data_IF_677336412083
#
_entry.id   IF_677336412083
#
_cell.length_a   1.000
_cell.length_b   1.000
_cell.length_c   1.000
_cell.angle_alpha   90.00
_cell.angle_beta   90.00
_cell.angle_gamma   90.00
#
_symmetry.space_group_name_H-M   'P 1'
#
loop_
_entity.id
_entity.type
_entity.pdbx_description
1 polymer ?
#
# COMPACT_ATOMS: atom_id res chain seq x y z
N UNK A 1 5.10 -3.52 19.25
CA UNK A 1 5.87 -4.38 18.08
C UNK A 1 6.90 -3.23 17.56
N UNK A 2 7.73 -2.42 17.29
CA UNK A 2 7.97 -1.22 16.81
C UNK A 2 9.00 -1.55 15.68
N UNK A 3 8.33 -1.36 13.87
CA UNK A 3 8.78 -2.22 12.75
C UNK A 3 10.04 -1.04 12.64
N UNK A 4 11.14 -1.38 12.37
CA UNK A 4 12.65 -1.23 12.32
C UNK A 4 12.14 -0.96 10.49
N UNK A 5 11.87 0.03 9.98
CA UNK A 5 11.56 0.80 8.83
C UNK A 5 12.95 0.91 7.21
N UNK A 6 14.02 1.50 8.70
CA UNK A 6 15.24 1.06 7.89
C UNK A 6 15.90 -0.10 7.21
N UNK A 7 15.57 -1.39 7.67
CA UNK A 7 15.89 -3.01 7.29
C UNK A 7 14.83 -3.78 7.01
N UNK A 8 13.22 -3.42 7.25
CA UNK A 8 12.15 -4.47 6.67
C UNK A 8 11.66 -4.56 5.32
N UNK A 9 12.66 -3.72 4.44
CA UNK A 9 12.53 -4.10 2.94
C UNK A 9 13.64 -4.66 2.17
N UNK A 10 14.95 -4.35 3.07
CA UNK A 10 16.02 -5.50 2.67
C UNK A 10 16.16 -6.73 3.48
N UNK A 11 14.68 -6.98 4.59
CA UNK A 11 14.58 -8.24 5.07
C UNK A 11 14.33 -9.08 4.46
N UNK A 12 12.81 -8.02 3.91
CA UNK A 12 11.57 -9.16 2.94
C UNK A 12 12.24 -9.23 1.61
N UNK A 13 13.26 -8.74 1.28
CA UNK A 13 14.02 -9.00 -0.42
C UNK A 13 14.77 -9.80 -0.11
N UNK A 14 15.39 -10.22 0.75
CA UNK A 14 16.34 -11.37 1.20
C UNK A 14 15.57 -12.38 1.35
N UNK A 15 14.55 -12.44 1.83
CA UNK A 15 13.41 -13.92 2.60
C UNK A 15 12.90 -13.93 1.01
N UNK A 16 12.15 -12.78 0.25
CA UNK A 16 12.01 -13.61 -1.26
C UNK A 16 12.87 -13.90 -2.04
N UNK A 17 14.21 -13.68 -2.28
CA UNK A 17 14.82 -14.02 -2.74
C UNK A 17 15.64 -15.58 -2.53
N UNK A 18 15.44 -15.78 -1.26
CA UNK A 18 15.69 -17.05 -0.88
C UNK A 18 14.83 -18.71 -0.83
N UNK A 19 13.10 -17.84 -0.83
CA UNK A 19 12.11 -18.66 -1.74
C UNK A 19 12.20 -18.80 -3.23
N UNK A 20 13.06 -18.01 -4.06
CA UNK A 20 13.36 -18.14 -5.19
C UNK A 20 14.80 -18.90 -5.99
N UNK A 21 15.81 -17.88 -5.22
CA UNK A 21 16.95 -19.17 -5.58
C UNK A 21 18.12 -19.04 -4.51
N UNK A 22 17.50 -20.06 -3.34
CA UNK A 22 18.17 -20.19 -2.41
C UNK A 22 19.76 -20.08 -2.30
N UNK A 23 20.43 -20.43 -3.52
CA UNK A 23 22.44 -20.34 -3.46
C UNK A 23 22.68 -19.16 -4.12
N UNK A 24 21.55 -18.19 -4.73
CA UNK A 24 22.07 -17.23 -5.32
C UNK A 24 21.88 -15.82 -4.38
N UNK A 25 22.44 -15.34 -4.67
CA UNK A 25 22.36 -13.50 -3.93
C UNK A 25 21.24 -12.88 -4.53
N UNK A 26 21.02 -11.71 -3.49
CA UNK A 26 20.07 -11.03 -4.13
C UNK A 26 20.65 -9.36 -3.88
N UNK A 27 20.49 -8.20 -4.92
CA UNK A 27 20.77 -7.04 -4.63
C UNK A 27 19.05 -6.12 -4.09
N UNK A 28 19.07 -5.57 -3.22
CA UNK A 28 17.96 -4.33 -2.81
C UNK A 28 18.04 -3.63 -3.26
N UNK A 29 16.74 -3.51 -4.44
CA UNK A 29 16.69 -2.13 -5.20
C UNK A 29 16.06 -0.82 -4.36
N UNK A 30 15.28 -1.28 -3.37
CA UNK A 30 14.25 0.04 -2.44
C UNK A 30 13.06 -0.95 -2.62
N UNK A 31 12.20 -0.35 -1.33
CA UNK A 31 10.86 -0.29 -1.42
C UNK A 31 10.27 1.01 -1.58
N UNK A 32 9.06 0.82 -2.57
CA UNK A 32 7.88 1.86 -2.25
C UNK A 32 6.98 1.49 -1.58
N UNK A 33 6.68 2.42 -0.77
CA UNK A 33 5.35 3.39 0.14
C UNK A 33 4.58 3.64 0.07
N UNK A 34 3.33 2.74 0.03
CA UNK A 34 1.72 4.21 -0.56
C UNK A 34 0.76 3.90 1.10
N UNK A 35 0.64 5.03 0.83
CA UNK A 35 0.05 5.66 2.34
C UNK A 35 -0.98 6.40 2.21
N UNK A 36 -2.50 6.46 2.32
CA UNK A 36 -3.34 7.48 2.28
C UNK A 36 -3.63 8.25 3.66
N UNK A 37 -3.97 9.85 3.51
CA UNK A 37 -4.00 10.36 4.81
C UNK A 37 -5.36 11.10 4.42
N UNK A 38 -6.11 11.15 5.57
CA UNK A 38 -7.03 12.37 5.33
C UNK A 38 -6.95 13.34 6.35
N UNK A 39 -6.63 14.82 5.93
CA UNK A 39 -6.37 15.69 6.58
C UNK A 39 -7.01 16.42 7.57
N UNK A 40 -8.53 16.10 7.71
CA UNK A 40 -9.51 16.27 8.84
C UNK A 40 -8.76 15.89 9.79
N UNK A 41 -8.47 14.71 9.86
CA UNK A 41 -8.00 13.36 11.47
C UNK A 41 -6.64 13.86 11.80
N UNK A 42 -6.51 14.23 12.97
CA UNK A 42 -4.83 14.56 13.66
C UNK A 42 -4.46 13.33 13.56
N UNK A 43 -4.50 12.13 13.73
CA UNK A 43 -3.50 10.93 13.50
C UNK A 43 -3.16 11.18 12.13
N UNK A 44 -3.97 11.00 10.96
CA UNK A 44 -3.13 11.49 9.79
C UNK A 44 -2.67 12.47 9.58
N UNK A 45 -2.52 13.62 10.16
CA UNK A 45 -2.44 14.44 9.66
C UNK A 45 -0.42 14.03 10.30
N UNK A 46 -0.32 13.41 11.73
CA UNK A 46 0.71 13.02 12.27
C UNK A 46 1.63 11.61 11.59
N UNK A 47 0.38 10.87 10.58
CA UNK A 47 0.93 9.72 9.71
C UNK A 47 1.98 10.64 8.84
N UNK A 48 1.52 11.48 8.00
CA UNK A 48 1.47 12.03 6.68
C UNK A 48 2.63 12.94 7.24
N UNK A 49 3.02 13.54 8.53
CA UNK A 49 4.21 14.45 8.73
C UNK A 49 5.51 13.24 9.34
N UNK A 50 5.39 12.42 9.52
CA UNK A 50 6.58 11.14 9.79
C UNK A 50 6.64 10.48 8.90
N UNK A 51 5.92 10.03 7.66
CA UNK A 51 5.73 9.43 6.35
C UNK A 51 6.92 10.49 6.01
N UNK A 52 6.47 11.67 5.73
CA UNK A 52 7.76 12.61 5.14
C UNK A 52 8.86 13.00 5.32
N UNK A 53 8.89 13.40 6.85
CA UNK A 53 10.02 13.67 7.55
C UNK A 53 11.02 13.21 8.06
N UNK A 54 10.30 11.57 8.35
CA UNK A 54 11.39 10.35 8.58
C UNK A 54 11.00 9.29 7.88
N UNK A 55 10.11 8.76 6.94
CA UNK A 55 9.86 7.57 6.76
C UNK A 55 10.95 7.58 5.56
N UNK A 56 10.45 8.42 4.67
CA UNK A 56 11.23 9.12 3.54
C UNK A 56 12.28 9.33 3.40
N UNK A 57 13.10 9.38 4.59
CA UNK A 57 14.57 9.92 4.56
C UNK A 57 15.64 9.04 4.68
N UNK A 58 14.71 7.58 4.86
CA UNK A 58 15.67 5.90 4.52
C UNK A 58 16.12 5.58 3.46
N UNK A 59 16.83 5.45 3.59
CA UNK A 59 18.01 5.42 1.72
C UNK A 59 17.17 3.95 1.65
N UNK A 60 16.85 4.56 0.57
CA UNK A 60 16.07 3.34 -0.27
C UNK A 60 14.65 2.78 -0.19
N UNK A 61 13.81 4.00 0.44
CA UNK A 61 12.12 3.93 0.99
C UNK A 61 12.02 5.04 0.42
N UNK A 62 11.09 5.07 -0.75
CA UNK A 62 10.75 5.90 -1.40
C UNK A 62 8.99 6.34 -0.84
N UNK A 63 8.63 7.68 -0.53
CA UNK A 63 6.68 7.43 0.07
C UNK A 63 5.88 8.15 -1.15
N UNK A 64 5.41 7.48 -1.55
CA UNK A 64 4.11 7.71 -2.07
C UNK A 64 2.87 8.20 -1.16
N UNK A 65 2.23 9.51 -1.17
CA UNK A 65 1.22 9.80 -0.34
C UNK A 65 -0.13 10.43 -1.14
N UNK A 66 -1.35 9.92 -0.99
CA UNK A 66 -2.35 10.04 -1.38
C UNK A 66 -3.48 11.14 -0.57
N UNK A 67 -4.16 11.76 -0.79
CA UNK A 67 -5.11 12.78 0.13
C UNK A 67 -6.23 11.88 -0.06
N UNK A 68 -6.54 11.60 1.14
CA UNK A 68 -8.57 10.76 0.96
C UNK A 68 -9.12 12.06 0.65
N UNK A 69 -10.01 11.29 0.01
CA UNK A 69 -10.86 12.47 -1.12
C UNK A 69 -12.44 12.75 -0.13
N UNK A 70 -13.15 13.37 0.06
CA UNK A 70 -14.39 12.97 0.55
C UNK A 70 -15.72 12.74 -0.29
N UNK A 71 -16.67 11.58 -0.20
CA UNK A 71 -17.20 11.26 -0.96
C UNK A 71 -18.28 12.35 -1.21
N UNK A 72 -18.51 11.72 -2.84
CA UNK A 72 -19.58 13.17 -2.81
C UNK A 72 -20.98 12.75 -2.92
N UNK A 73 -21.37 11.59 -2.44
CA UNK A 73 -22.82 11.83 -1.62
C UNK A 73 -23.01 11.09 0.07
N UNK A 74 -23.96 10.92 0.33
CA UNK A 74 -23.52 10.46 1.62
C UNK A 74 -24.53 8.76 2.00
N UNK A 75 -23.68 7.93 2.87
CA UNK A 75 -24.14 6.49 3.00
C UNK A 75 -26.21 6.62 2.67
N UNK A 76 -26.22 5.29 2.50
CA UNK A 76 -27.66 5.08 2.22
C UNK A 76 -27.76 4.40 3.01
N UNK A 77 -29.12 3.98 3.02
CA UNK A 77 -30.21 2.98 4.18
C UNK A 77 -30.43 1.40 3.36
N UNK A 78 -29.91 0.41 3.39
CA UNK A 78 -29.51 -0.69 2.56
C UNK A 78 -31.39 -1.31 2.69
N UNK A 79 -31.79 -0.65 3.38
CA UNK A 79 -33.71 -1.13 3.31
C UNK A 79 -34.50 -0.07 2.49
N UNK A 80 -34.24 0.93 2.59
CA UNK A 80 -35.34 2.47 1.81
C UNK A 80 -34.70 2.92 1.08
N UNK A 81 -33.21 2.76 1.17
CA UNK A 81 -32.14 3.84 0.23
C UNK A 81 -32.16 5.29 0.57
N UNK A 82 -32.70 5.43 1.43
CA UNK A 82 -32.87 7.25 1.98
C UNK A 82 -31.25 7.72 2.29
N UNK A 83 -31.07 8.92 1.97
CA UNK A 83 -29.34 9.36 2.19
C UNK A 83 -29.29 9.64 3.60
N UNK A 84 -28.52 9.27 4.15
CA UNK A 84 -28.18 9.60 5.91
C UNK A 84 -27.21 10.74 5.87
N UNK A 85 -27.89 12.27 5.81
CA UNK A 85 -26.97 13.01 5.85
C UNK A 85 -26.08 13.58 6.99
N UNK A 86 -26.65 13.16 8.71
CA UNK A 86 -25.94 13.36 9.89
C UNK A 86 -26.40 12.76 10.78
N UNK A 87 -25.32 12.08 11.89
CA UNK A 87 -25.59 11.78 12.80
C UNK A 87 -26.76 11.53 13.85
N UNK A 88 -27.56 10.79 13.80
CA UNK A 88 -28.65 11.35 14.62
C UNK A 88 -28.52 11.41 16.74
N UNK A 89 -27.13 10.79 16.58
CA UNK A 89 -26.73 11.08 17.74
C UNK A 89 -25.79 12.41 18.15
N UNK A 90 -24.95 12.71 17.19
CA UNK A 90 -24.26 13.86 17.38
C UNK A 90 -24.01 14.67 16.59
N UNK A 91 -25.13 14.56 15.54
CA UNK A 91 -24.86 15.73 14.14
C UNK A 91 -24.09 15.40 13.19
N UNK A 92 -22.77 15.08 13.42
CA UNK A 92 -21.96 14.58 12.38
C UNK A 92 -21.92 14.60 11.13
N UNK A 93 -21.74 15.08 9.71
CA UNK A 93 -21.54 14.71 8.65
C UNK A 93 -20.92 13.51 8.22
N UNK A 94 -22.22 12.44 7.85
CA UNK A 94 -22.26 10.86 7.77
C UNK A 94 -21.12 10.71 6.25
N UNK A 95 -20.90 11.70 5.66
CA UNK A 95 -19.92 11.26 4.20
C UNK A 95 -18.28 10.99 4.60
N UNK A 96 -18.27 9.83 4.58
CA UNK A 96 -16.68 9.13 4.93
C UNK A 96 -15.88 9.78 3.55
N UNK A 97 -14.92 9.74 3.81
CA UNK A 97 -13.58 9.65 3.20
C UNK A 97 -13.35 8.40 2.11
N UNK A 98 -12.86 8.42 0.69
CA UNK A 98 -12.65 7.25 0.03
C UNK A 98 -11.09 7.75 -0.85
N UNK A 99 -10.67 6.37 -0.40
CA UNK A 99 -9.08 6.23 -1.10
C UNK A 99 -9.07 6.69 -2.29
N UNK A 100 -8.71 7.05 -3.04
CA UNK A 100 -8.41 6.86 -5.19
C UNK A 100 -6.85 7.05 -5.71
N UNK A 101 -6.79 6.26 -6.06
CA UNK A 101 -5.61 5.87 -7.45
C UNK A 101 -4.47 5.33 -6.53
N UNK A 102 -4.30 4.80 -5.22
CA UNK A 102 -3.44 3.93 -4.51
C UNK A 102 -2.69 3.15 -5.44
N UNK A 103 -4.31 2.37 -5.42
CA UNK A 103 -3.86 0.85 -6.34
C UNK A 103 -3.24 0.61 -7.75
N UNK A 104 -4.16 1.98 -8.21
CA UNK A 104 -3.59 2.26 -9.63
C UNK A 104 -1.66 2.44 -9.53
N UNK A 105 -1.87 3.72 -8.69
CA UNK A 105 -0.53 3.74 -8.15
C UNK A 105 0.70 2.75 -8.37
N UNK A 106 0.44 1.85 -7.49
CA UNK A 106 1.29 0.90 -6.65
C UNK A 106 1.37 0.07 -8.05
N UNK A 107 0.12 -0.37 -9.26
CA UNK A 107 0.38 -0.80 -10.57
C UNK A 107 0.85 -0.07 -11.11
N UNK A 108 1.11 0.99 -11.69
CA UNK A 108 1.68 2.17 -12.46
C UNK A 108 3.40 1.98 -12.10
N UNK A 109 3.52 2.10 -10.77
CA UNK A 109 5.01 1.98 -10.52
C UNK A 109 5.98 0.81 -10.31
N UNK A 110 5.00 -0.62 -10.27
CA UNK A 110 5.40 -1.51 -10.55
C UNK A 110 5.77 -1.88 -12.11
N UNK A 111 4.88 -1.68 -13.11
CA UNK A 111 4.92 -1.69 -14.34
C UNK A 111 5.94 -0.71 -15.02
N UNK A 112 6.13 0.02 -14.82
CA UNK A 112 7.46 1.44 -15.09
C UNK A 112 8.24 1.25 -14.61
N UNK A 113 8.46 0.74 -13.26
CA UNK A 113 10.24 0.02 -12.57
C UNK A 113 10.25 -1.35 -13.36
N UNK A 114 9.62 -1.96 -13.92
CA UNK A 114 10.10 -3.39 -14.85
C UNK A 114 10.14 -3.06 -15.69
N UNK A 115 9.39 -2.20 -16.48
CA UNK A 115 9.73 -1.68 -18.14
C UNK A 115 11.33 -0.99 -18.17
N UNK A 116 11.50 -0.20 -16.94
CA UNK A 116 13.20 0.42 -17.49
C UNK A 116 14.15 -0.53 -16.16
N UNK A 117 13.53 -2.07 -16.58
CA UNK A 117 14.83 -2.99 -16.00
C UNK A 117 15.48 -2.67 -14.65
N UNK A 118 14.45 -2.42 -13.62
CA UNK A 118 14.89 -1.93 -12.34
C UNK A 118 14.90 -2.78 -11.23
N UNK A 119 13.87 -3.80 -11.57
CA UNK A 119 14.27 -5.27 -10.93
C UNK A 119 13.98 -6.70 -11.38
N UNK A 120 14.40 -7.62 -11.21
CA UNK A 120 14.34 -9.39 -11.94
C UNK A 120 12.75 -9.52 -10.79
N UNK A 121 12.84 -9.29 -9.53
CA UNK A 121 11.79 -9.35 -8.47
C UNK A 121 11.62 -8.60 -7.99
N UNK A 122 9.75 -8.81 -7.80
CA UNK A 122 8.62 -8.11 -7.13
C UNK A 122 8.13 -8.38 -6.23
N UNK A 123 8.51 -7.54 -4.89
CA UNK A 123 7.05 -8.45 -4.07
C UNK A 123 6.27 -7.39 -3.33
N UNK A 124 5.40 -7.95 -3.55
CA UNK A 124 4.28 -7.12 -3.01
C UNK A 124 3.88 -7.40 -1.75
N UNK A 125 3.33 -6.46 -0.92
CA UNK A 125 3.05 -6.96 0.96
C UNK A 125 1.70 -6.10 0.96
N UNK A 126 0.49 -6.80 0.34
CA UNK A 126 -0.86 -6.30 0.14
C UNK A 126 -2.03 -7.58 0.82
N UNK A 127 -3.19 -7.81 1.05
CA UNK A 127 -4.06 -8.64 0.53
C UNK A 127 -5.09 -8.37 0.26
N UNK A 128 -5.47 -7.84 -0.72
CA UNK A 128 -5.19 -7.02 -2.15
C UNK A 128 -5.96 -7.79 -3.52
N UNK A 129 -6.35 -8.45 -3.88
CA UNK A 129 -6.53 -9.52 -5.65
C UNK A 129 -6.62 -8.26 -6.35
N UNK A 130 -6.50 -7.09 -6.27
CA UNK A 130 -6.53 -6.42 -7.60
C UNK A 130 -5.42 -5.81 -8.05
N UNK A 131 -4.17 -6.77 -7.52
CA UNK A 131 -2.99 -6.64 -7.88
C UNK A 131 -2.47 -7.95 -8.66
N UNK A 132 -3.37 -8.88 -8.37
CA UNK A 132 -3.28 -10.69 -9.46
C UNK A 132 -2.69 -10.00 -10.54
N UNK A 133 -3.53 -9.38 -11.63
CA UNK A 133 -3.50 -9.33 -12.91
C UNK A 133 -2.28 -8.71 -13.53
N UNK A 134 -1.74 -7.57 -12.65
CA UNK A 134 -0.34 -7.13 -12.47
C UNK A 134 0.83 -8.02 -12.41
N UNK A 135 0.64 -8.93 -11.38
CA UNK A 135 1.62 -10.20 -11.11
C UNK A 135 1.59 -10.76 -12.38
N UNK A 136 0.67 -11.57 -12.55
CA UNK A 136 0.46 -12.29 -13.93
C UNK A 136 1.24 -11.55 -15.20
N UNK A 137 0.75 -10.04 -15.72
CA UNK A 137 1.63 -9.79 -16.84
C UNK A 137 2.94 -9.79 -15.88
N UNK A 138 3.47 -9.04 -15.33
CA UNK A 138 4.87 -9.22 -15.11
C UNK A 138 5.63 -10.85 -15.31
N UNK A 139 4.97 -11.78 -14.70
CA UNK A 139 5.58 -13.24 -14.81
C UNK A 139 5.38 -13.25 -16.78
N UNK A 140 4.74 -13.06 -17.19
CA UNK A 140 4.61 -13.29 -18.62
C UNK A 140 5.92 -12.70 -19.00
N UNK A 141 6.62 -11.37 -19.08
CA UNK A 141 7.67 -10.58 -18.86
C UNK A 141 8.81 -11.68 -18.64
N UNK A 142 8.66 -12.51 -17.73
CA UNK A 142 10.06 -13.29 -17.20
C UNK A 142 10.30 -13.04 -15.61
N UNK A 143 9.84 -11.87 -15.27
CA UNK A 143 9.85 -11.30 -13.91
C UNK A 143 9.38 -12.05 -12.97
N UNK A 144 9.94 -12.20 -11.41
CA UNK A 144 9.45 -12.81 -10.37
C UNK A 144 8.56 -11.99 -9.80
N UNK A 145 7.09 -12.42 -9.44
CA UNK A 145 6.49 -11.87 -8.32
C UNK A 145 6.29 -12.83 -7.19
N UNK A 146 6.50 -12.03 -6.03
CA UNK A 146 6.37 -12.97 -4.67
C UNK A 146 4.95 -12.13 -3.66
N UNK A 147 4.16 -12.70 -2.89
CA UNK A 147 3.06 -12.09 -2.77
C UNK A 147 3.52 -11.95 -1.30
N UNK A 148 3.71 -11.04 -0.33
CA UNK A 148 4.21 -10.97 1.10
C UNK A 148 2.81 -11.08 1.68
N UNK A 149 2.43 -11.65 2.86
CA UNK A 149 1.28 -11.53 3.46
C UNK A 149 1.31 -11.07 4.92
N UNK A 150 0.85 -9.99 5.94
CA UNK A 150 1.23 -10.95 7.80
C UNK A 150 0.15 -11.37 7.76
N UNK A 151 -0.20 -12.47 8.52
CA UNK A 151 -0.94 -13.55 8.78
C UNK A 151 -2.07 -12.56 9.77
N UNK A 152 -3.63 -12.09 10.52
CA UNK A 152 -4.14 -11.73 10.72
C UNK A 152 -4.01 -11.74 12.15
N UNK A 153 -3.88 -11.12 13.07
CA UNK A 153 -3.57 -11.35 14.67
C UNK A 153 -5.04 -11.57 15.14
N UNK A 154 -4.37 -13.54 15.23
CA UNK A 154 -5.85 -13.94 16.06
C UNK A 154 -6.07 -15.02 15.50
N UNK A 155 -5.64 -15.68 14.06
CA UNK A 155 -5.64 -16.38 13.25
C UNK A 155 -4.83 -17.77 14.33
N UNK A 156 -4.60 -17.96 14.98
CA UNK A 156 -3.89 -19.55 15.49
C UNK A 156 -4.97 -20.48 15.09
#
# INVERSE_FOLDING_TARGET
FKTDWAKIGASIAKEAAQLIDPIGGCSYQGTNVYLSFDSSKEADKKLRNWATNTLDKFAGVYVSLAERQRKKGWPRCPKCHAEVQTCAICGADMRGTEEKGVDTRIVTDMLSLAWADNYDVAVIVSADRDFVPAAEFLQTKGLKVVHGAFPPMGTM
#
